data_IF_927313067380
#
_entry.id   IF_927313067380
#
_cell.length_a   1.000
_cell.length_b   1.000
_cell.length_c   1.000
_cell.angle_alpha   90.00
_cell.angle_beta   90.00
_cell.angle_gamma   90.00
#
_symmetry.space_group_name_H-M   'P 1'
#
loop_
_entity.id
_entity.type
_entity.pdbx_description
1 polymer ?
#
# COMPACT_ATOMS: atom_id res chain seq x y z
N UNK A 1 -54.27 -28.81 9.64
CA UNK A 1 -53.47 -28.04 10.29
C UNK A 1 -52.79 -28.15 8.65
N UNK A 2 -52.46 -27.11 7.66
CA UNK A 2 -52.34 -27.40 6.35
C UNK A 2 -50.96 -27.23 6.00
N UNK A 3 -50.65 -28.90 5.54
CA UNK A 3 -48.96 -29.31 5.02
C UNK A 3 -48.27 -28.16 3.76
N UNK A 4 -49.60 -27.54 3.17
CA UNK A 4 -49.44 -26.27 2.26
C UNK A 4 -48.99 -25.39 2.48
N UNK A 5 -48.99 -24.92 3.58
CA UNK A 5 -48.82 -23.60 3.70
C UNK A 5 -47.54 -23.66 4.52
N UNK A 6 -46.55 -24.55 5.07
CA UNK A 6 -45.36 -24.57 5.42
C UNK A 6 -44.52 -24.97 3.92
N UNK A 7 -45.01 -25.71 2.81
CA UNK A 7 -43.98 -25.74 1.80
C UNK A 7 -43.91 -24.33 0.81
N UNK A 8 -45.13 -23.54 0.86
CA UNK A 8 -45.02 -22.28 0.12
C UNK A 8 -44.26 -21.38 0.95
N UNK A 9 -43.61 -21.58 2.19
CA UNK A 9 -43.17 -20.74 2.80
C UNK A 9 -41.27 -21.35 2.35
N UNK A 10 -41.22 -22.25 2.48
CA UNK A 10 -40.11 -22.69 2.29
C UNK A 10 -39.27 -22.31 0.45
N UNK A 11 -40.34 -22.89 -0.06
CA UNK A 11 -40.63 -22.22 -1.95
C UNK A 11 -40.18 -20.53 -1.95
N UNK A 12 -40.91 -19.87 -1.13
CA UNK A 12 -40.41 -17.99 -1.12
C UNK A 12 -38.90 -17.97 -0.72
N UNK A 13 -38.69 -18.89 0.59
CA UNK A 13 -37.33 -18.37 1.03
C UNK A 13 -36.25 -18.66 0.14
N UNK A 14 -36.23 -19.69 -0.36
CA UNK A 14 -35.40 -20.34 -1.12
C UNK A 14 -34.93 -19.38 -2.73
N UNK A 15 -36.02 -18.59 -3.14
CA UNK A 15 -35.61 -17.96 -4.59
C UNK A 15 -35.25 -16.64 -3.62
N UNK A 16 -35.56 -16.46 -2.81
CA UNK A 16 -35.14 -14.91 -1.68
C UNK A 16 -33.71 -15.31 -1.89
N UNK A 17 -33.36 -16.60 -1.12
CA UNK A 17 -31.74 -16.61 -0.89
C UNK A 17 -30.99 -16.22 -2.22
N UNK A 18 -31.57 -17.04 -3.37
CA UNK A 18 -30.82 -16.80 -4.40
C UNK A 18 -30.51 -15.38 -5.13
N UNK A 19 -31.35 -14.62 -4.90
CA UNK A 19 -31.53 -13.07 -5.55
C UNK A 19 -30.34 -12.47 -4.30
N UNK A 20 -30.45 -12.84 -3.25
CA UNK A 20 -29.46 -12.01 -2.08
C UNK A 20 -28.04 -12.46 -2.76
N UNK A 21 -27.76 -14.02 -2.95
CA UNK A 21 -26.42 -14.46 -3.26
C UNK A 21 -26.11 -13.62 -4.62
N UNK A 22 -26.93 -13.34 -5.32
CA UNK A 22 -26.59 -12.66 -6.68
C UNK A 22 -26.09 -11.45 -6.89
N UNK A 23 -26.91 -10.59 -5.76
CA UNK A 23 -26.89 -9.31 -5.88
C UNK A 23 -25.38 -9.06 -4.83
N UNK A 24 -24.91 -9.99 -4.02
CA UNK A 24 -24.03 -10.09 -3.22
C UNK A 24 -22.61 -10.32 -4.09
N UNK A 25 -22.71 -11.27 -5.15
CA UNK A 25 -21.75 -11.46 -5.96
C UNK A 25 -21.53 -10.27 -7.08
N UNK A 26 -22.72 -9.69 -8.02
CA UNK A 26 -22.68 -8.94 -8.44
C UNK A 26 -21.71 -7.48 -7.27
N UNK A 27 -22.60 -7.08 -6.77
CA UNK A 27 -21.55 -6.29 -5.71
C UNK A 27 -19.98 -6.43 -5.34
N UNK A 28 -19.52 -7.79 -5.19
CA UNK A 28 -18.37 -7.91 -4.90
C UNK A 28 -17.48 -7.87 -6.76
N UNK A 29 -18.18 -8.20 -7.32
CA UNK A 29 -17.40 -7.80 -8.53
C UNK A 29 -17.39 -6.49 -9.06
N UNK A 30 -18.40 -5.71 -8.99
CA UNK A 30 -18.11 -4.11 -9.38
C UNK A 30 -17.11 -3.51 -7.74
N UNK A 31 -17.21 -4.02 -6.67
CA UNK A 31 -16.07 -3.54 -5.47
C UNK A 31 -14.68 -4.04 -6.26
N UNK A 32 -14.54 -5.03 -6.68
CA UNK A 32 -13.38 -5.67 -7.51
C UNK A 32 -12.40 -4.44 -8.46
N UNK A 33 -13.57 -4.05 -9.41
CA UNK A 33 -12.91 -3.41 -10.57
C UNK A 33 -12.93 -2.05 -10.10
N UNK A 34 -13.29 -1.40 -9.09
CA UNK A 34 -13.10 0.01 -8.73
C UNK A 34 -11.85 -0.06 -8.01
N UNK A 35 -11.80 -0.83 -6.82
CA UNK A 35 -10.61 -1.37 -6.16
C UNK A 35 -9.31 -1.59 -7.00
N UNK A 36 -9.53 -2.29 -8.08
CA UNK A 36 -8.22 -2.66 -8.78
C UNK A 36 -7.65 -1.28 -9.69
N UNK A 37 -8.60 -0.58 -9.92
CA UNK A 37 -8.58 0.65 -10.51
C UNK A 37 -8.07 1.78 -9.63
N UNK A 38 -8.54 1.98 -8.48
CA UNK A 38 -7.61 3.20 -7.35
C UNK A 38 -6.33 2.52 -7.24
N UNK A 39 -6.35 0.56 -6.40
CA UNK A 39 -4.66 0.53 -6.67
C UNK A 39 -3.43 0.88 -8.16
N UNK A 40 -4.14 0.43 -8.86
CA UNK A 40 -3.20 0.59 -9.83
C UNK A 40 -3.11 2.84 -10.59
N UNK A 41 -3.90 3.33 -9.82
CA UNK A 41 -3.70 4.79 -9.94
C UNK A 41 -3.01 5.18 -8.94
N UNK A 42 -2.90 4.40 -7.85
CA UNK A 42 -1.62 4.26 -6.37
C UNK A 42 -0.64 4.21 -7.09
N UNK A 43 -0.87 2.74 -7.82
CA UNK A 43 0.36 2.23 -7.82
C UNK A 43 1.55 2.84 -8.87
N UNK A 44 0.33 3.59 -9.60
CA UNK A 44 1.27 4.89 -11.00
C UNK A 44 2.04 6.24 -9.81
N UNK A 45 0.83 6.57 -9.24
CA UNK A 45 1.81 7.78 -8.48
C UNK A 45 2.66 6.95 -8.16
N UNK A 46 3.01 6.36 -7.04
CA UNK A 46 4.34 6.06 -6.40
C UNK A 46 5.48 5.26 -7.45
N UNK A 47 5.28 4.98 -8.71
CA UNK A 47 6.49 4.72 -9.80
C UNK A 47 6.79 5.26 -10.32
N UNK A 48 6.09 6.96 -10.45
CA UNK A 48 6.49 8.38 -10.93
C UNK A 48 7.16 9.21 -9.83
N UNK A 49 6.54 9.24 -8.41
CA UNK A 49 7.21 9.53 -7.59
C UNK A 49 7.78 9.04 -6.72
N UNK A 50 8.50 7.87 -6.65
CA UNK A 50 9.35 7.58 -5.71
C UNK A 50 10.67 7.76 -6.27
N UNK A 51 10.82 7.95 -7.45
CA UNK A 51 12.02 8.42 -8.27
C UNK A 51 12.77 10.09 -8.25
N UNK A 52 11.66 10.65 -7.89
CA UNK A 52 11.38 12.10 -7.75
C UNK A 52 11.36 13.00 -6.29
N UNK A 53 12.62 13.46 -5.89
CA UNK A 53 13.03 13.98 -4.91
C UNK A 53 12.28 14.50 -4.10
N UNK A 54 10.49 14.23 -3.89
CA UNK A 54 9.41 15.18 -3.41
C UNK A 54 7.85 14.60 -2.95
N UNK A 55 9.11 13.69 -1.87
CA UNK A 55 7.95 12.95 -1.02
C UNK A 55 6.85 12.23 -1.35
N UNK A 56 6.97 10.62 -2.19
CA UNK A 56 6.22 9.55 -2.70
C UNK A 56 4.72 9.32 -1.66
N UNK A 57 4.93 9.07 -0.08
CA UNK A 57 4.44 9.28 0.96
C UNK A 57 3.64 10.32 0.59
N UNK A 58 3.75 11.29 0.66
CA UNK A 58 3.04 12.39 0.60
C UNK A 58 2.08 12.38 -0.54
N UNK A 59 2.30 12.49 -1.93
CA UNK A 59 1.52 12.45 -2.91
C UNK A 59 0.56 10.92 -2.17
N UNK A 60 1.03 9.51 -2.44
CA UNK A 60 -0.34 8.54 -1.86
C UNK A 60 -1.02 9.05 -1.01
N UNK A 61 -0.59 9.79 -0.14
CA UNK A 61 -1.62 10.17 0.74
C UNK A 61 -2.87 11.01 0.18
N UNK A 62 -2.11 12.18 -0.72
CA UNK A 62 -3.56 12.90 -1.40
C UNK A 62 -4.24 11.91 -2.31
N UNK A 63 -3.27 11.31 -2.96
CA UNK A 63 -4.23 10.50 -4.15
C UNK A 63 -5.00 9.67 -3.64
N UNK A 64 -4.53 8.47 -2.70
CA UNK A 64 -5.46 7.71 -1.76
C UNK A 64 -7.35 8.14 -0.95
N UNK A 65 -6.58 9.57 -0.73
CA UNK A 65 -7.84 9.96 -0.44
C UNK A 65 -8.86 10.93 -1.69
N UNK A 66 -7.79 11.44 -2.93
CA UNK A 66 -8.38 12.30 -3.79
C UNK A 66 -9.78 10.69 -4.61
N UNK A 67 -9.00 9.32 -4.44
CA UNK A 67 -9.47 8.42 -5.45
C UNK A 67 -10.73 7.60 -4.59
N UNK A 68 -10.30 7.53 -3.27
CA UNK A 68 -11.39 7.24 -2.23
C UNK A 68 -10.30 6.07 -1.68
N UNK A 69 -9.36 5.66 -1.82
CA UNK A 69 -9.19 4.15 -1.29
C UNK A 69 -8.16 4.32 -0.08
N UNK A 70 -8.26 5.26 0.64
CA UNK A 70 -7.80 5.58 2.07
C UNK A 70 -8.66 5.00 3.29
N UNK A 71 -10.32 5.04 3.03
CA UNK A 71 -11.10 4.25 3.81
C UNK A 71 -10.81 2.61 3.31
N UNK A 72 -10.28 2.55 2.34
CA UNK A 72 -10.52 0.41 2.19
C UNK A 72 -9.83 -0.08 2.92
N UNK A 73 -10.79 -1.02 3.76
CA UNK A 73 -9.97 -2.51 4.21
C UNK A 73 -8.25 -2.43 3.64
N UNK A 74 -7.23 -2.50 4.48
CA UNK A 74 -6.02 -3.03 3.88
C UNK A 74 -5.52 -1.74 3.17
N UNK A 75 -5.85 -0.42 2.98
CA UNK A 75 -5.66 0.58 2.37
C UNK A 75 -3.82 0.72 2.87
N UNK A 76 -3.62 0.82 4.30
CA UNK A 76 -2.18 1.32 4.45
C UNK A 76 -1.23 0.00 4.27
N UNK A 77 -1.73 -1.16 4.33
CA UNK A 77 -0.81 -2.50 3.71
C UNK A 77 -0.64 -2.16 2.51
N UNK A 78 -1.87 -2.20 1.44
CA UNK A 78 -1.34 -1.77 0.45
C UNK A 78 -0.43 -0.80 -0.15
N UNK A 79 -0.49 0.53 0.78
CA UNK A 79 0.79 1.94 0.34
C UNK A 79 2.07 1.10 1.13
N UNK A 80 1.87 0.51 2.11
CA UNK A 80 4.18 -0.04 2.56
C UNK A 80 4.11 -1.01 1.36
N UNK A 81 3.04 -1.83 0.76
CA UNK A 81 3.25 -3.12 -0.18
C UNK A 81 3.96 -2.43 -1.67
N UNK A 82 3.05 -1.58 -2.25
CA UNK A 82 4.09 -0.65 -3.33
C UNK A 82 5.08 0.22 -2.89
N UNK A 83 5.31 0.47 -2.14
CA UNK A 83 6.73 1.39 -1.46
C UNK A 83 7.68 0.06 -1.75
N UNK A 84 7.75 -0.95 -0.89
CA UNK A 84 8.58 -2.02 -1.05
C UNK A 84 8.74 -2.49 -2.51
N UNK A 85 7.55 -2.62 -3.70
CA UNK A 85 7.75 -2.79 -4.60
C UNK A 85 8.61 -1.90 -5.24
N UNK A 86 8.47 -0.77 -5.44
CA UNK A 86 9.35 0.16 -6.13
C UNK A 86 10.54 0.17 -5.82
N UNK A 87 10.69 0.08 -4.22
CA UNK A 87 12.31 -0.20 -3.33
C UNK A 87 13.01 -1.48 -3.98
N UNK A 88 12.08 -2.26 -4.58
CA UNK A 88 12.72 -3.71 -4.66
C UNK A 88 12.86 -3.63 -6.76
N UNK A 89 12.59 -3.02 -7.16
CA UNK A 89 12.72 -2.64 -8.78
C UNK A 89 14.13 -1.54 -9.30
N UNK A 90 14.10 -0.72 -7.90
CA UNK A 90 15.67 -0.03 -7.97
C UNK A 90 16.49 -1.06 -7.56
N UNK A 91 16.15 -2.05 -6.43
CA UNK A 91 17.68 -2.98 -5.88
C UNK A 91 17.78 -3.68 -7.64
N UNK A 92 16.61 -4.48 -8.26
CA UNK A 92 16.91 -5.26 -9.43
C UNK A 92 17.05 -4.37 -10.19
N UNK A 93 16.94 -2.87 -10.58
CA UNK A 93 17.84 -2.36 -11.64
C UNK A 93 19.14 -2.14 -11.66
N UNK A 94 19.76 -1.83 -10.39
CA UNK A 94 21.26 -1.50 -9.47
C UNK A 94 21.59 -2.79 -9.12
N UNK A 95 21.32 -4.04 -9.56
CA UNK A 95 21.75 -5.21 -8.96
C UNK A 95 23.07 -5.22 -9.23
N UNK A 96 23.47 -5.33 -10.68
CA UNK A 96 24.74 -5.10 -10.88
C UNK A 96 26.09 -4.54 -9.98
N UNK A 97 26.05 -3.08 -10.03
CA UNK A 97 26.38 -2.25 -8.94
C UNK A 97 26.27 -2.58 -7.60
N UNK A 98 25.30 -3.06 -7.07
CA UNK A 98 24.98 -3.28 -5.67
C UNK A 98 26.14 -4.30 -5.26
N UNK A 99 25.86 -5.49 -6.20
CA UNK A 99 26.65 -6.75 -6.04
C UNK A 99 28.49 -6.39 -6.33
N UNK A 100 28.65 -5.66 -7.36
CA UNK A 100 30.06 -5.16 -7.14
C UNK A 100 30.52 -4.12 -5.95
N UNK A 101 29.54 -3.11 -5.49
CA UNK A 101 29.70 -3.17 -4.08
C UNK A 101 30.22 -3.97 -2.82
N UNK A 102 29.21 -4.76 -2.93
CA UNK A 102 29.16 -5.97 -2.36
C UNK A 102 30.50 -6.75 -2.35
N UNK A 103 30.84 -6.88 -2.91
CA UNK A 103 31.99 -7.98 -4.07
C UNK A 103 33.39 -6.96 -2.77
N UNK A 104 33.64 -5.89 -3.37
CA UNK A 104 34.57 -5.00 -3.37
C UNK A 104 34.39 -4.22 -1.78
N UNK A 105 33.66 -4.61 -1.00
CA UNK A 105 33.94 -4.03 0.93
C UNK A 105 35.59 -4.62 0.99
N UNK A 106 35.45 -5.84 0.95
CA UNK A 106 36.65 -6.15 1.56
C UNK A 106 38.05 -5.77 0.76
N UNK A 107 38.39 -5.64 -0.85
CA UNK A 107 38.66 -5.54 -1.80
C UNK A 107 39.08 -4.26 -2.32
N UNK A 108 38.17 -3.80 -2.24
CA UNK A 108 38.38 -2.59 -3.36
C UNK A 108 38.31 -1.10 -1.92
N UNK A 109 39.56 -0.15 -1.88
CA UNK A 109 39.19 1.39 -1.26
C UNK A 109 38.08 2.52 -2.10
N UNK A 110 37.58 1.78 -3.09
CA UNK A 110 36.58 3.26 -3.95
C UNK A 110 34.98 2.57 -2.94
N UNK A 111 35.23 0.89 -2.97
CA UNK A 111 33.93 0.56 -2.70
C UNK A 111 33.32 0.92 -1.09
N UNK A 112 34.55 0.50 -0.27
CA UNK A 112 34.66 1.09 0.93
C UNK A 112 33.93 1.93 1.56
N UNK A 113 34.68 3.60 0.67
CA UNK A 113 34.64 4.61 0.67
C UNK A 113 33.42 4.94 0.12
N UNK A 114 32.06 4.58 -1.00
CA UNK A 114 31.17 4.63 -1.14
C UNK A 114 29.95 3.70 -0.03
N UNK A 115 30.13 3.05 0.53
CA UNK A 115 29.76 1.84 1.45
C UNK A 115 29.45 3.02 2.82
N UNK A 116 30.93 3.09 3.27
CA UNK A 116 30.81 4.57 4.48
C UNK A 116 30.49 5.48 4.34
N UNK A 117 30.36 6.23 3.24
CA UNK A 117 29.34 7.52 3.20
C UNK A 117 28.27 7.53 2.53
N UNK A 118 27.84 6.63 2.49
CA UNK A 118 26.48 6.08 2.26
C UNK A 118 25.85 5.84 3.76
N UNK A 119 26.34 4.94 4.06
CA UNK A 119 26.38 4.44 6.16
C UNK A 119 26.17 6.02 6.63
N UNK A 120 27.37 6.79 6.62
CA UNK A 120 27.38 8.13 7.68
C UNK A 120 26.37 9.16 6.62
N UNK A 121 25.60 9.21 5.48
CA UNK A 121 25.13 9.57 5.59
C UNK A 121 23.49 9.78 5.18
N UNK A 122 23.18 8.45 5.61
CA UNK A 122 21.73 8.21 6.41
C UNK A 122 22.08 7.87 8.12
N UNK A 123 22.69 8.15 8.55
CA UNK A 123 22.66 7.81 9.85
C UNK A 123 21.90 9.21 10.76
N UNK A 124 22.23 10.61 10.33
CA UNK A 124 21.91 11.62 11.10
C UNK A 124 20.17 11.09 10.56
N UNK A 125 19.51 11.42 9.54
CA UNK A 125 18.22 10.72 9.43
C UNK A 125 17.57 9.52 10.36
N UNK A 126 18.22 8.52 10.10
CA UNK A 126 18.04 7.18 10.95
C UNK A 126 17.60 7.75 12.51
N UNK A 127 18.92 8.46 12.57
CA UNK A 127 18.66 8.56 14.57
C UNK A 127 17.28 9.54 14.77
N UNK A 128 17.49 10.83 14.03
CA UNK A 128 16.05 11.76 13.91
C UNK A 128 14.53 11.03 13.88
N UNK A 129 14.64 10.49 12.75
CA UNK A 129 13.57 9.66 12.42
C UNK A 129 13.32 8.83 13.63
N UNK A 130 13.88 7.86 14.00
CA UNK A 130 14.11 7.10 15.39
C UNK A 130 13.04 7.99 16.68
N UNK A 131 13.63 9.29 17.22
CA UNK A 131 13.18 10.62 17.80
C UNK A 131 12.08 10.93 17.46
N UNK A 132 11.76 11.41 16.16
CA UNK A 132 11.04 12.14 15.59
C UNK A 132 9.50 11.18 15.28
N UNK A 133 9.32 9.30 15.18
CA UNK A 133 8.38 8.83 15.36
C UNK A 133 7.44 9.13 15.93
N UNK A 134 7.92 9.03 16.99
CA UNK A 134 6.50 9.29 18.30
C UNK A 134 5.76 10.39 17.98
N UNK A 135 6.01 12.26 17.66
CA UNK A 135 5.85 12.84 17.53
C UNK A 135 4.91 13.26 16.36
N UNK A 136 5.57 12.64 15.04
CA UNK A 136 4.87 12.39 14.20
C UNK A 136 3.41 11.90 14.07
N UNK A 137 3.93 10.23 14.68
CA UNK A 137 2.16 9.84 14.98
C UNK A 137 1.19 10.62 15.77
N UNK A 138 2.10 11.12 16.73
CA UNK A 138 0.89 11.50 17.62
C UNK A 138 0.62 13.08 16.69
N UNK A 139 1.14 13.78 15.87
CA UNK A 139 0.63 14.71 15.03
C UNK A 139 -0.36 14.35 14.13
N UNK A 140 -0.38 13.39 13.35
CA UNK A 140 -1.18 12.40 12.58
C UNK A 140 -2.71 12.11 12.96
N UNK A 141 -2.59 11.44 14.11
CA UNK A 141 -3.51 10.62 14.99
C UNK A 141 -4.21 11.69 15.59
N UNK A 142 -4.10 13.07 16.04
CA UNK A 142 -4.37 14.03 16.63
C UNK A 142 -5.04 15.10 15.96
N UNK A 143 -4.62 15.04 14.75
CA UNK A 143 -6.00 16.03 13.70
C UNK A 143 -7.19 15.58 13.77
N UNK A 144 -7.97 15.98 14.12
CA UNK A 144 -9.67 16.13 13.95
C UNK A 144 -9.60 15.97 12.76
N UNK A 145 -9.90 14.49 11.77
CA UNK A 145 -10.52 14.18 10.75
C UNK A 145 -11.81 15.28 10.28
N UNK A 146 -11.80 15.96 9.14
CA UNK A 146 -13.55 16.87 9.30
C UNK A 146 -14.34 15.55 8.90
N UNK A 147 -15.24 15.34 9.69
CA UNK A 147 -16.13 14.29 9.41
C UNK A 147 -17.22 15.37 8.01
#
# INVERSE_FOLDING_TARGET
>A
MNSIGLYRRRVCSSIFSDNEHFRLIARFHIVDWLYLLQATVLGIVEGLTEFLPISSTGHLIIASDLVGFAETPGADEFVVAIQSGAILAVCWYYRERIWAVLRGLTSSPKEQRLAVNTVVAFLPAAVIGVFAAGYINCLLYTSPSPR
#
